data_IF_624587396247
#
_entry.id   IF_624587396247
#
_cell.length_a   1.000
_cell.length_b   1.000
_cell.length_c   1.000
_cell.angle_alpha   90.00
_cell.angle_beta   90.00
_cell.angle_gamma   90.00
#
_symmetry.space_group_name_H-M   'P 1'
#
loop_
_entity.id
_entity.type
_entity.pdbx_description
1 polymer ?
#
# COMPACT_ATOMS: atom_id res chain seq x y z
N UNK A 1 25.10 8.35 3.64
CA UNK A 1 24.26 7.86 3.07
C UNK A 1 24.48 5.62 3.31
N UNK A 2 25.23 6.01 2.54
CA UNK A 2 25.02 4.41 2.59
C UNK A 2 25.20 3.70 3.54
N UNK A 3 25.96 4.08 4.97
CA UNK A 3 25.56 3.50 6.26
C UNK A 3 24.00 3.15 6.71
N UNK A 4 22.96 3.68 6.55
CA UNK A 4 22.00 3.43 7.07
C UNK A 4 21.22 3.66 6.18
N UNK A 5 21.41 3.48 4.97
CA UNK A 5 20.69 2.93 3.33
C UNK A 5 20.92 2.65 2.43
N UNK A 6 20.53 2.11 1.29
CA UNK A 6 20.88 1.27 0.34
C UNK A 6 19.24 1.40 -0.85
N UNK A 7 19.56 1.54 -2.56
CA UNK A 7 18.85 1.54 -3.34
C UNK A 7 18.35 -0.13 -3.16
N UNK A 8 17.25 0.37 -3.51
CA UNK A 8 16.24 -1.05 -3.88
C UNK A 8 16.23 -1.47 -5.22
N UNK A 9 17.01 -3.10 -5.36
CA UNK A 9 17.36 -3.57 -6.39
C UNK A 9 16.26 -3.88 -7.35
N UNK A 10 15.01 -3.79 -6.20
CA UNK A 10 13.79 -4.32 -7.41
C UNK A 10 12.95 -2.58 -7.84
N UNK A 11 13.23 -2.08 -7.48
CA UNK A 11 11.77 -0.33 -7.23
C UNK A 11 12.83 0.13 -7.58
N UNK A 12 14.27 0.40 -7.88
CA UNK A 12 15.11 0.87 -7.71
C UNK A 12 15.04 2.76 -7.30
N UNK A 13 14.25 2.29 -5.70
CA UNK A 13 14.08 3.55 -4.71
C UNK A 13 15.48 3.04 -3.19
N UNK A 14 15.71 4.49 -2.51
CA UNK A 14 16.57 3.76 -1.48
C UNK A 14 15.29 4.45 -0.62
N UNK A 15 16.01 2.89 0.36
CA UNK A 15 15.60 2.83 1.23
C UNK A 15 16.52 2.43 2.29
N UNK A 16 15.85 2.25 3.80
CA UNK A 16 16.60 2.04 4.95
C UNK A 16 17.30 0.80 4.94
N UNK A 17 18.37 0.59 4.85
CA UNK A 17 19.03 -0.64 5.36
C UNK A 17 18.65 -1.61 6.15
N UNK A 18 17.60 -2.88 6.45
CA UNK A 18 17.58 -3.94 7.09
C UNK A 18 19.00 -4.17 8.23
N UNK A 19 19.91 -4.08 7.45
CA UNK A 19 21.24 -4.80 8.73
C UNK A 19 22.46 -3.99 8.27
N UNK A 20 22.55 -2.88 9.49
CA UNK A 20 23.37 -2.01 9.40
C UNK A 20 25.07 -2.37 10.34
N UNK A 21 24.74 -3.54 11.15
CA UNK A 21 25.40 -4.11 11.98
C UNK A 21 27.35 -3.97 10.99
N UNK A 22 27.40 -4.63 9.94
CA UNK A 22 28.83 -4.63 9.26
C UNK A 22 29.07 -3.39 8.84
N UNK A 23 28.21 -2.46 9.05
CA UNK A 23 28.38 -1.03 8.32
C UNK A 23 29.43 -0.48 9.58
N UNK A 24 28.82 -0.84 10.58
CA UNK A 24 29.35 0.16 11.57
C UNK A 24 30.65 0.21 12.71
N UNK A 25 31.32 0.67 13.11
CA UNK A 25 32.08 0.57 13.77
C UNK A 25 31.57 1.15 15.35
N UNK A 26 31.34 -0.37 16.21
CA UNK A 26 30.69 0.06 17.56
C UNK A 26 30.88 0.82 18.62
N UNK A 27 33.04 0.93 18.61
CA UNK A 27 33.17 0.75 19.75
C UNK A 27 32.91 0.52 20.99
N UNK A 28 33.67 0.01 22.27
CA UNK A 28 33.06 -0.45 23.18
C UNK A 28 31.66 -0.44 23.88
N UNK A 29 31.58 0.81 23.73
CA UNK A 29 29.67 1.32 24.67
C UNK A 29 28.83 1.55 23.52
N UNK A 30 29.10 0.62 22.15
CA UNK A 30 27.78 1.05 20.55
C UNK A 30 26.90 -0.26 21.31
N UNK A 31 26.01 0.38 20.66
CA UNK A 31 24.31 -0.67 20.97
C UNK A 31 23.96 -0.61 19.27
N UNK A 32 23.26 -1.39 19.15
CA UNK A 32 22.04 -1.77 17.92
C UNK A 32 20.90 -2.43 18.48
N UNK A 33 19.55 -1.43 19.16
CA UNK A 33 18.58 -2.41 19.52
C UNK A 33 17.44 -1.46 19.09
N UNK A 34 16.15 -2.19 19.14
CA UNK A 34 14.67 -1.90 18.50
C UNK A 34 15.07 -2.36 16.65
N UNK A 35 15.72 -3.16 16.88
CA UNK A 35 16.37 -3.46 15.00
C UNK A 35 15.01 -4.49 14.69
N UNK A 36 14.42 -5.66 15.07
CA UNK A 36 14.41 -7.03 14.91
C UNK A 36 12.84 -7.30 16.26
N UNK A 37 11.81 -6.29 15.61
CA UNK A 37 10.49 -6.39 16.37
C UNK A 37 10.52 -5.70 17.50
N UNK A 38 11.28 -4.12 17.10
CA UNK A 38 11.27 -3.54 18.41
C UNK A 38 12.32 -4.28 19.74
N UNK A 39 12.75 -5.32 19.93
CA UNK A 39 14.09 -6.17 20.38
C UNK A 39 14.50 -4.93 21.02
N UNK A 40 14.89 -5.27 22.85
CA UNK A 40 15.57 -4.28 23.21
C UNK A 40 17.06 -5.51 23.62
N UNK A 41 17.43 -6.33 22.48
CA UNK A 41 18.60 -7.15 22.42
C UNK A 41 19.06 -6.21 21.44
N UNK A 42 20.74 -6.10 21.95
CA UNK A 42 21.59 -5.20 21.12
C UNK A 42 22.17 -6.41 20.23
N UNK A 43 21.89 -6.20 18.88
CA UNK A 43 22.01 -6.04 17.52
C UNK A 43 23.75 -6.01 17.23
N UNK A 44 24.63 -5.68 17.81
CA UNK A 44 25.71 -5.10 17.42
C UNK A 44 26.73 -6.21 18.08
N UNK A 45 27.91 -6.07 17.42
CA UNK A 45 29.19 -7.01 18.08
C UNK A 45 29.45 -6.56 19.31
N UNK A 46 28.73 -5.93 20.26
CA UNK A 46 28.92 -6.18 21.85
C UNK A 46 28.04 -6.45 22.53
N UNK A 47 27.10 -6.76 22.25
CA UNK A 47 26.00 -7.39 23.37
C UNK A 47 25.52 -6.88 24.46
N UNK A 48 25.29 -5.28 23.90
CA UNK A 48 24.95 -4.36 25.42
C UNK A 48 23.55 -4.43 25.64
N UNK A 49 22.89 -5.25 26.12
CA UNK A 49 21.81 -5.56 26.15
C UNK A 49 21.15 -4.60 26.97
N UNK A 50 19.72 -4.23 26.41
CA UNK A 50 19.10 -3.47 27.42
C UNK A 50 17.72 -4.28 28.09
N UNK A 51 17.22 -3.45 29.03
CA UNK A 51 16.05 -4.41 29.60
C UNK A 51 14.76 -3.09 30.22
N UNK A 52 13.74 -3.27 30.10
CA UNK A 52 12.75 -2.43 29.99
C UNK A 52 12.34 -2.50 31.72
N UNK A 53 12.67 -0.23 31.52
CA UNK A 53 12.44 -0.47 33.49
C UNK A 53 11.38 -0.07 33.81
N UNK A 54 10.32 0.37 32.89
CA UNK A 54 8.67 0.36 33.05
C UNK A 54 8.06 0.32 31.70
N UNK A 55 6.40 0.03 32.06
CA UNK A 55 5.51 -0.22 30.81
C UNK A 55 5.51 -1.29 30.10
N UNK A 56 5.08 -1.35 28.48
CA UNK A 56 4.96 -2.77 28.04
C UNK A 56 5.41 -2.28 26.61
N UNK A 57 6.63 -3.27 25.88
CA UNK A 57 7.14 -2.61 24.70
C UNK A 57 6.83 -4.04 23.83
N UNK A 58 5.79 -3.90 22.73
CA UNK A 58 5.12 -4.79 22.02
C UNK A 58 6.04 -4.75 20.76
N UNK A 59 6.10 -6.06 20.34
CA UNK A 59 7.00 -6.30 19.32
C UNK A 59 6.16 -5.93 18.26
N UNK A 60 6.90 -5.60 16.94
CA UNK A 60 5.75 -5.19 15.74
C UNK A 60 6.80 -6.29 14.27
N UNK A 61 6.05 -6.01 13.46
CA UNK A 61 6.49 -6.86 12.46
C UNK A 61 7.13 -5.40 11.39
N UNK A 62 6.75 -4.22 11.07
CA UNK A 62 7.35 -2.96 11.12
C UNK A 62 8.44 -2.78 12.22
N UNK A 63 9.73 -2.54 11.78
CA UNK A 63 10.89 -2.53 12.62
C UNK A 63 11.73 -2.58 11.46
N UNK A 64 12.85 -1.81 12.12
CA UNK A 64 14.35 -0.93 10.97
C UNK A 64 14.77 -2.01 10.06
N UNK A 65 14.81 -3.72 10.76
CA UNK A 65 14.60 -5.06 10.14
C UNK A 65 13.67 -5.50 8.94
N UNK A 66 12.40 -5.12 9.04
CA UNK A 66 11.72 -5.50 8.00
C UNK A 66 10.60 -4.31 7.45
N UNK A 67 11.27 -2.98 6.97
CA UNK A 67 10.67 -1.90 6.19
C UNK A 67 9.04 -1.75 5.32
N UNK A 68 8.07 -1.70 5.68
CA UNK A 68 6.88 -1.39 5.03
C UNK A 68 6.53 0.06 4.11
N UNK A 69 5.78 0.16 3.07
CA UNK A 69 5.18 1.05 2.71
C UNK A 69 4.23 2.01 3.93
N UNK A 70 4.20 3.00 3.52
CA UNK A 70 3.02 3.66 4.62
C UNK A 70 2.39 4.76 3.67
N UNK A 71 1.05 5.18 4.17
CA UNK A 71 0.92 6.51 3.48
C UNK A 71 1.82 7.96 3.43
N UNK A 72 1.86 8.15 2.18
CA UNK A 72 2.66 9.65 2.08
C UNK A 72 1.85 10.85 3.27
N UNK A 73 2.87 11.46 4.33
CA UNK A 73 2.12 12.21 4.99
C UNK A 73 2.72 13.77 5.07
N UNK A 74 3.73 13.99 3.83
CA UNK A 74 4.23 15.20 2.83
C UNK A 74 3.44 15.79 1.84
N UNK A 75 2.36 14.75 1.30
CA UNK A 75 1.59 14.91 0.67
C UNK A 75 0.05 15.83 1.38
N UNK A 76 0.40 16.98 1.63
CA UNK A 76 -0.74 17.87 2.66
C UNK A 76 -2.04 17.97 2.16
N UNK A 77 -2.86 17.76 2.33
CA UNK A 77 -4.57 18.07 2.58
C UNK A 77 -5.37 17.98 3.21
N UNK A 78 -6.18 18.64 2.98
CA UNK A 78 -6.94 19.74 4.05
C UNK A 78 -8.09 18.47 4.04
N UNK A 79 -8.12 17.75 3.67
CA UNK A 79 -9.39 16.80 3.32
C UNK A 79 -9.35 15.33 4.58
N UNK A 80 -8.26 15.08 4.70
CA UNK A 80 -8.25 13.71 5.17
C UNK A 80 -7.12 13.71 6.59
N UNK A 81 -7.06 12.87 7.63
CA UNK A 81 -5.99 12.41 8.35
C UNK A 81 -5.30 11.49 8.22
N UNK A 82 -4.01 11.21 8.46
CA UNK A 82 -3.51 10.33 8.81
C UNK A 82 -3.03 9.36 10.30
N UNK A 83 -3.34 8.51 10.57
CA UNK A 83 -2.60 7.88 12.26
C UNK A 83 -2.24 6.41 12.11
N UNK A 84 -1.98 5.61 13.18
CA UNK A 84 -1.53 4.80 13.32
C UNK A 84 0.00 3.91 12.39
N UNK A 85 0.98 5.34 12.49
CA UNK A 85 1.78 5.26 11.54
C UNK A 85 1.56 5.46 10.34
N UNK A 86 0.99 6.36 9.52
CA UNK A 86 0.03 6.56 8.67
C UNK A 86 -0.02 5.53 8.04
N UNK A 87 -1.01 4.62 8.47
CA UNK A 87 -1.49 3.31 7.71
C UNK A 87 -2.60 3.23 7.89
N UNK A 88 -3.54 4.34 8.72
CA UNK A 88 -4.94 4.95 8.47
C UNK A 88 -5.36 5.73 8.28
N UNK A 89 -5.67 5.94 7.31
CA UNK A 89 -6.64 7.49 6.61
C UNK A 89 -8.25 7.47 7.26
N UNK A 90 -8.29 8.48 7.02
CA UNK A 90 -9.47 8.76 7.74
C UNK A 90 -9.95 10.53 7.03
N UNK A 91 -11.24 10.45 6.14
CA UNK A 91 -11.71 11.11 5.38
C UNK A 91 -12.48 12.33 6.14
N UNK A 92 -11.96 13.72 6.09
CA UNK A 92 -12.64 14.97 7.25
C UNK A 92 -13.49 15.37 6.19
N UNK A 93 -14.12 15.40 5.39
CA UNK A 93 -14.93 16.43 4.40
C UNK A 93 -15.93 15.66 3.47
N UNK A 94 -17.14 16.08 3.97
CA UNK A 94 -18.19 15.75 2.64
C UNK A 94 -18.18 16.28 1.61
N UNK A 95 -17.27 16.93 0.86
CA UNK A 95 -17.38 18.30 -0.33
C UNK A 95 -16.31 17.58 -1.14
N UNK A 96 -15.28 17.17 -0.72
CA UNK A 96 -13.97 17.00 -1.39
C UNK A 96 -13.34 15.52 -0.91
N UNK A 97 -12.51 14.51 -1.67
CA UNK A 97 -11.73 13.96 -1.37
C UNK A 97 -10.19 13.98 -1.10
N UNK A 98 -9.61 13.28 -0.45
CA UNK A 98 -8.14 13.19 -0.24
C UNK A 98 -7.79 12.00 -0.85
N UNK A 99 -6.74 12.76 -1.67
CA UNK A 99 -5.58 11.75 -1.96
C UNK A 99 -4.08 11.42 -0.71
N UNK A 100 -4.15 10.31 -1.24
CA UNK A 100 -2.71 9.73 -0.81
C UNK A 100 -2.07 9.10 -1.55
N UNK A 101 -1.11 8.64 -1.82
CA UNK A 101 -0.10 7.81 -2.37
C UNK A 101 0.58 7.12 -1.15
N UNK A 102 1.15 6.16 -1.01
CA UNK A 102 1.98 5.00 -0.88
C UNK A 102 2.95 6.00 -0.36
N UNK A 103 4.32 5.39 0.50
CA UNK A 103 5.65 5.77 0.13
C UNK A 103 6.80 5.16 -0.50
N UNK A 104 6.45 3.73 -0.96
CA UNK A 104 6.48 3.10 -2.18
C UNK A 104 6.32 2.59 -3.22
N UNK A 105 6.58 2.82 -4.27
CA UNK A 105 6.02 2.27 -5.47
C UNK A 105 6.17 1.04 -5.73
N UNK A 106 5.11 0.74 -6.61
CA UNK A 106 5.42 -0.57 -6.91
C UNK A 106 6.67 -0.50 -8.37
N UNK A 107 7.26 -1.47 -8.39
CA UNK A 107 8.60 -1.43 -9.00
C UNK A 107 8.10 -1.99 -10.23
N UNK A 108 9.40 -1.64 -11.40
CA UNK A 108 9.08 -1.66 -13.19
C UNK A 108 9.10 -3.64 -13.04
N UNK A 109 9.34 -4.26 -12.24
CA UNK A 109 9.26 -5.91 -12.16
C UNK A 109 8.89 -6.53 -11.11
N UNK A 110 8.29 -7.74 -10.69
CA UNK A 110 8.24 -8.63 -9.45
C UNK A 110 6.69 -8.40 -8.74
N UNK A 111 6.13 -8.91 -8.29
CA UNK A 111 4.66 -9.48 -7.50
C UNK A 111 4.63 -8.73 -6.48
N UNK A 112 3.72 -7.95 -6.12
CA UNK A 112 3.04 -6.87 -4.90
C UNK A 112 2.19 -7.35 -4.56
N UNK A 113 1.60 -7.41 -3.55
CA UNK A 113 0.16 -7.53 -2.60
C UNK A 113 -0.02 -6.43 -1.51
N UNK A 114 -1.26 -6.21 -1.21
CA UNK A 114 -1.60 -5.22 0.48
C UNK A 114 -2.68 -5.49 0.19
N UNK A 115 -3.60 -4.84 1.43
CA UNK A 115 -4.89 -5.24 1.95
C UNK A 115 -5.17 -3.69 2.60
N UNK A 116 -6.42 -3.60 2.72
CA UNK A 116 -6.96 -2.22 3.20
C UNK A 116 -7.99 -2.73 3.69
N UNK A 117 -8.52 -2.52 4.73
CA UNK A 117 -10.01 -2.94 5.64
C UNK A 117 -10.71 -1.73 5.91
N UNK A 118 -11.71 -1.64 5.16
CA UNK A 118 -12.11 0.02 5.35
C UNK A 118 -13.46 -0.69 6.30
N UNK A 119 -13.99 0.48 7.37
CA UNK A 119 -14.48 0.67 8.26
C UNK A 119 -15.54 1.36 8.18
N UNK A 120 -15.43 2.16 7.65
CA UNK A 120 -16.44 3.25 7.35
C UNK A 120 -16.69 3.97 6.04
N UNK A 121 -17.97 4.39 5.07
CA UNK A 121 -18.01 4.94 4.18
C UNK A 121 -17.33 4.63 3.21
N UNK A 122 -17.35 5.11 2.05
CA UNK A 122 -16.85 4.63 0.80
C UNK A 122 -15.26 5.17 0.58
N UNK A 123 -14.24 4.72 0.13
CA UNK A 123 -12.99 5.32 0.12
C UNK A 123 -12.44 4.62 -1.62
N UNK A 124 -12.12 5.09 -1.87
CA UNK A 124 -11.39 4.79 -3.28
C UNK A 124 -10.14 4.26 -2.82
N UNK A 125 -9.40 2.82 -3.28
CA UNK A 125 -8.41 2.13 -3.22
C UNK A 125 -7.89 1.87 -4.62
N UNK A 126 -6.58 1.98 -4.50
CA UNK A 126 -6.54 0.94 -5.99
C UNK A 126 -4.66 1.55 -5.85
N UNK A 127 -4.52 1.59 -7.41
CA UNK A 127 -3.63 1.71 -8.37
C UNK A 127 -3.45 2.97 -9.48
N UNK A 128 -2.56 3.49 -9.17
CA UNK A 128 -2.23 5.04 -9.95
C UNK A 128 -0.80 4.99 -11.07
N UNK A 129 -1.45 5.74 -11.69
CA UNK A 129 0.18 6.09 -12.26
C UNK A 129 0.15 7.50 -12.30
N UNK A 130 1.42 7.84 -12.06
CA UNK A 130 1.56 9.48 -12.32
C UNK A 130 2.28 9.53 -13.18
N UNK A 131 1.70 10.81 -13.84
CA UNK A 131 2.01 11.26 -15.07
C UNK A 131 2.94 12.23 -15.01
N UNK A 132 4.08 12.62 -15.69
CA UNK A 132 5.21 13.15 -15.62
C UNK A 132 5.45 14.31 -14.89
N UNK A 133 6.04 14.47 -13.52
CA UNK A 133 6.19 15.72 -12.90
C UNK A 133 5.30 16.34 -12.08
N UNK A 134 3.77 15.62 -12.11
CA UNK A 134 2.74 16.86 -11.42
C UNK A 134 2.67 15.46 -10.37
N UNK A 135 2.52 16.05 -9.26
CA UNK A 135 2.34 15.98 -7.53
C UNK A 135 0.69 15.71 -7.60
N UNK A 136 0.27 14.68 -7.63
CA UNK A 136 -0.96 14.73 -6.84
C UNK A 136 -1.32 15.57 -5.95
N UNK A 137 -1.94 16.74 -6.31
CA UNK A 137 -2.20 17.57 -5.40
C UNK A 137 -3.89 16.81 -4.77
N UNK A 138 -3.66 17.05 -3.47
CA UNK A 138 -4.55 15.97 -2.66
C UNK A 138 -6.15 16.24 -2.84
N UNK A 139 -6.54 16.97 -3.95
CA UNK A 139 -7.92 17.37 -3.92
C UNK A 139 -8.32 16.52 -5.54
N UNK A 140 -7.72 15.61 -6.18
CA UNK A 140 -8.20 15.58 -7.75
C UNK A 140 -8.19 13.97 -8.10
N UNK A 141 -8.67 13.28 -6.70
CA UNK A 141 -9.01 12.12 -7.34
C UNK A 141 -10.52 11.89 -7.15
N UNK A 142 -11.42 12.35 -7.48
CA UNK A 142 -12.82 12.53 -7.22
C UNK A 142 -13.57 10.87 -7.47
N UNK A 143 -14.95 10.50 -6.44
CA UNK A 143 -15.28 9.14 -6.29
C UNK A 143 -16.10 9.76 -7.34
N UNK A 144 -16.01 8.84 -8.40
CA UNK A 144 -17.27 8.22 -8.76
C UNK A 144 -17.74 8.84 -10.25
N UNK A 145 -16.96 10.08 -10.61
CA UNK A 145 -17.31 10.41 -11.63
C UNK A 145 -15.82 10.00 -12.83
N UNK A 146 -15.82 9.88 -13.80
CA UNK A 146 -15.01 9.67 -14.73
C UNK A 146 -14.39 10.63 -15.63
N UNK A 147 -14.45 11.67 -14.75
CA UNK A 147 -14.07 12.66 -15.01
C UNK A 147 -12.65 13.60 -14.32
N UNK A 148 -11.50 12.73 -13.71
CA UNK A 148 -10.57 13.37 -13.49
C UNK A 148 -10.24 14.87 -14.11
N UNK A 149 -10.33 15.98 -13.19
CA UNK A 149 -10.24 17.29 -14.44
C UNK A 149 -9.60 16.75 -15.05
N UNK A 150 -9.36 17.67 -16.18
CA UNK A 150 -9.06 17.73 -17.53
C UNK A 150 -7.12 17.96 -16.82
N UNK A 151 -6.24 16.99 -16.71
CA UNK A 151 -5.08 17.12 -16.38
C UNK A 151 -4.45 16.06 -15.42
N UNK A 152 -5.22 15.99 -14.57
CA UNK A 152 -4.78 14.69 -13.27
C UNK A 152 -5.02 13.50 -13.40
N UNK A 153 -4.31 12.42 -13.54
CA UNK A 153 -3.86 11.04 -13.17
C UNK A 153 -4.71 10.47 -13.56
N UNK A 154 -4.10 9.42 -14.71
CA UNK A 154 -4.53 7.85 -14.89
C UNK A 154 -4.69 7.23 -13.87
N UNK A 155 -5.82 7.21 -12.93
CA UNK A 155 -6.42 6.32 -12.35
C UNK A 155 -5.99 5.12 -13.30
N UNK A 156 -5.56 4.28 -12.80
CA UNK A 156 -4.86 2.80 -13.54
C UNK A 156 -5.86 1.84 -13.25
N UNK A 157 -6.37 1.90 -11.72
CA UNK A 157 -7.05 0.77 -11.26
C UNK A 157 -7.64 0.95 -10.07
N UNK A 158 -9.12 0.82 -10.00
CA UNK A 158 -9.65 1.60 -8.59
C UNK A 158 -10.64 1.05 -7.99
N UNK A 159 -10.89 0.59 -6.97
CA UNK A 159 -12.37 -0.35 -6.20
C UNK A 159 -12.88 0.93 -5.28
N UNK A 160 -13.62 1.58 -5.66
CA UNK A 160 -14.87 2.20 -4.47
C UNK A 160 -16.28 2.43 -5.16
N UNK A 161 -17.29 2.15 -4.17
CA UNK A 161 -18.20 2.42 -3.80
C UNK A 161 -19.36 0.89 -4.77
N UNK A 162 -18.25 0.00 -4.51
CA UNK A 162 -18.77 -1.75 -4.92
C UNK A 162 -18.75 -1.28 -6.69
N UNK A 163 -18.18 -0.59 -7.05
CA UNK A 163 -17.23 -0.30 -8.40
C UNK A 163 -15.64 -0.84 -8.67
N UNK A 164 -15.81 -1.21 -10.01
CA UNK A 164 -13.99 -1.67 -10.23
C UNK A 164 -14.12 -0.56 -11.32
N UNK A 165 -13.15 0.42 -11.55
CA UNK A 165 -12.66 1.43 -12.31
C UNK A 165 -11.30 1.18 -13.06
N UNK A 166 -11.06 1.21 -14.34
CA UNK A 166 -10.20 1.92 -15.05
C UNK A 166 -10.30 2.31 -15.87
N UNK A 167 -8.50 3.06 -15.72
CA UNK A 167 -8.54 4.27 -17.09
C UNK A 167 -7.26 3.60 -18.03
N UNK A 168 -7.41 4.01 -19.55
CA UNK A 168 -6.65 3.63 -20.44
C UNK A 168 -5.97 5.14 -19.99
N UNK A 169 -5.02 5.43 -20.66
CA UNK A 169 -4.49 7.04 -20.92
C UNK A 169 -5.04 7.21 -21.65
N UNK A 170 -5.56 8.66 -21.48
CA UNK A 170 -5.94 9.66 -22.04
C UNK A 170 -7.56 9.53 -22.52
N UNK A 171 -8.14 8.11 -21.98
CA UNK A 171 -9.46 7.99 -22.69
C UNK A 171 -10.07 7.78 -20.88
N UNK A 172 -11.66 8.26 -20.69
CA UNK A 172 -12.06 7.93 -19.38
C UNK A 172 -11.72 6.52 -18.88
N UNK A 173 -12.81 6.80 -17.45
CA UNK A 173 -12.67 5.70 -16.35
C UNK A 173 -13.93 4.48 -16.94
N UNK A 174 -13.64 3.76 -17.64
CA UNK A 174 -14.80 2.45 -17.90
C UNK A 174 -14.72 1.65 -16.56
N UNK A 175 -15.89 1.65 -16.09
CA UNK A 175 -16.59 0.76 -15.29
C UNK A 175 -16.29 -0.66 -15.94
N UNK A 176 -15.97 -1.39 -14.93
CA UNK A 176 -15.79 -3.07 -14.85
C UNK A 176 -17.17 -3.20 -14.76
N UNK A 177 -18.21 -3.76 -15.77
CA UNK A 177 -19.64 -3.99 -15.30
C UNK A 177 -19.93 -5.81 -14.98
N UNK A 178 -20.71 -6.23 -14.59
CA UNK A 178 -20.72 -7.69 -14.23
C UNK A 178 -20.12 -8.30 -13.50
N UNK A 179 -18.80 -7.46 -12.31
CA UNK A 179 -18.35 -8.44 -11.52
C UNK A 179 -19.09 -8.35 -10.26
N UNK A 180 -18.65 -9.16 -9.47
CA UNK A 180 -19.39 -9.36 -8.35
C UNK A 180 -19.21 -8.04 -7.41
N UNK A 181 -19.91 -7.88 -7.07
CA UNK A 181 -20.09 -6.11 -6.08
C UNK A 181 -19.05 -5.80 -5.03
N UNK A 182 -17.90 -5.12 -5.02
CA UNK A 182 -17.47 -5.23 -3.60
C UNK A 182 -18.17 -4.21 -2.70
N UNK A 183 -18.53 -5.13 -1.75
CA UNK A 183 -19.13 -4.17 -0.54
C UNK A 183 -18.49 -2.59 -0.02
N UNK A 184 -19.13 -1.87 0.37
CA UNK A 184 -18.50 -0.78 0.63
C UNK A 184 -17.45 -0.59 2.17
N UNK A 185 -17.32 -1.74 2.26
CA UNK A 185 -16.63 -2.14 3.39
C UNK A 185 -16.00 -3.29 3.66
N UNK A 186 -15.18 -3.64 4.66
CA UNK A 186 -14.45 -4.95 4.78
C UNK A 186 -13.14 -4.73 4.14
N UNK A 187 -12.89 -6.23 4.28
CA UNK A 187 -11.28 -6.38 3.55
C UNK A 187 -11.06 -6.50 2.26
N UNK A 188 -10.04 -5.71 1.60
CA UNK A 188 -9.80 -5.38 -0.06
C UNK A 188 -8.48 -5.95 -0.18
N UNK A 189 -8.41 -6.88 -0.89
CA UNK A 189 -6.98 -7.54 -1.18
C UNK A 189 -6.51 -7.03 -3.16
N UNK A 190 -5.81 -6.45 -3.45
CA UNK A 190 -4.95 -6.02 -4.59
C UNK A 190 -3.44 -6.50 -4.80
N UNK A 191 -3.82 -7.72 -5.62
CA UNK A 191 -2.05 -8.02 -6.34
C UNK A 191 -1.63 -7.61 -7.58
N UNK A 192 -1.00 -7.04 -8.02
CA UNK A 192 0.11 -6.62 -9.29
C UNK A 192 0.84 -7.39 -9.75
N UNK A 193 0.90 -8.52 -10.69
CA UNK A 193 2.04 -8.74 -11.16
C UNK A 193 3.21 -8.13 -12.32
N UNK A 194 3.67 -7.25 -12.17
CA UNK A 194 4.67 -6.31 -12.84
C UNK A 194 5.61 -7.11 -13.99
N UNK A 195 5.95 -8.45 -13.56
CA UNK A 195 6.50 -9.12 -14.51
C UNK A 195 5.98 -9.56 -16.11
N UNK A 196 4.31 -9.99 -15.81
CA UNK A 196 3.24 -9.94 -16.62
C UNK A 196 2.01 -9.43 -16.99
N UNK A 197 1.99 -8.24 -16.64
CA UNK A 197 1.13 -6.78 -16.63
C UNK A 197 0.14 -7.51 -16.37
N UNK A 198 -0.38 -8.07 -14.63
CA UNK A 198 -1.96 -8.34 -14.39
C UNK A 198 -2.27 -7.95 -13.20
N UNK A 199 -3.39 -7.10 -12.93
CA UNK A 199 -3.90 -6.52 -11.67
C UNK A 199 -4.75 -7.33 -11.42
N UNK A 200 -5.23 -8.27 -10.19
CA UNK A 200 -6.14 -8.98 -9.30
C UNK A 200 -6.52 -7.95 -8.23
N UNK A 201 -8.18 -8.51 -7.84
CA UNK A 201 -8.51 -7.78 -6.75
C UNK A 201 -9.75 -8.87 -6.69
N UNK A 202 -9.08 -9.10 -4.92
CA UNK A 202 -10.26 -9.63 -3.89
C UNK A 202 -11.27 -9.18 -2.56
N UNK A 203 -11.59 -9.31 -2.08
CA UNK A 203 -12.42 -8.98 -0.79
C UNK A 203 -12.87 -10.38 0.12
N UNK A 204 -12.17 -9.88 1.24
CA UNK A 204 -12.85 -10.83 2.29
C UNK A 204 -11.86 -12.36 2.46
N UNK A 205 -10.69 -12.07 1.70
CA UNK A 205 -9.99 -13.74 1.44
C UNK A 205 -10.59 -14.86 0.41
N UNK A 206 -11.54 -13.81 -0.42
CA UNK A 206 -11.50 -14.44 -2.09
C UNK A 206 -11.57 -13.31 -3.12
N UNK A 207 -10.80 -14.20 -4.21
CA UNK A 207 -10.47 -13.21 -5.66
C UNK A 207 -11.81 -13.73 -6.10
N UNK A 208 -12.00 -12.08 -6.92
CA UNK A 208 -12.89 -12.07 -7.43
C UNK A 208 -12.77 -12.53 -8.86
N UNK A 209 -14.17 -12.50 -9.44
CA UNK A 209 -14.33 -13.46 -10.90
C UNK A 209 -14.44 -11.79 -11.70
N UNK A 210 -13.76 -11.90 -12.92
CA UNK A 210 -13.76 -11.28 -13.90
C UNK A 210 -14.33 -11.35 -14.77
N UNK A 211 -15.36 -11.45 -14.55
CA UNK A 211 -16.91 -12.70 -15.47
C UNK A 211 -16.23 -14.10 -16.78
N UNK A 212 -15.12 -14.32 -16.69
CA UNK A 212 -14.81 -15.31 -17.23
C UNK A 212 -14.33 -16.45 -16.46
N UNK A 213 -13.28 -15.95 -15.20
CA UNK A 213 -12.70 -16.81 -14.30
C UNK A 213 -12.25 -16.03 -12.62
N UNK A 214 -12.42 -16.85 -11.86
CA UNK A 214 -11.61 -16.37 -11.05
C UNK A 214 -10.25 -16.30 -10.56
N UNK A 215 -9.84 -15.06 -10.14
CA UNK A 215 -8.64 -14.42 -10.07
C UNK A 215 -7.50 -15.13 -9.34
N UNK A 216 -6.30 -14.95 -10.02
CA UNK A 216 -5.32 -16.76 -9.77
C UNK A 216 -3.89 -15.60 -9.91
N UNK A 217 -3.58 -14.99 -9.12
CA UNK A 217 -2.31 -14.10 -9.06
C UNK A 217 -0.96 -14.48 -9.07
N UNK A 218 -1.00 -15.80 -9.42
CA UNK A 218 0.53 -17.21 -9.44
C UNK A 218 0.01 -17.60 -11.00
N UNK A 219 -0.51 -17.17 -11.51
CA UNK A 219 -0.90 -17.50 -12.98
C UNK A 219 -0.19 -17.38 -13.95
N UNK A 220 1.00 -16.31 -13.46
CA UNK A 220 1.85 -15.70 -14.44
C UNK A 220 1.60 -15.30 -16.00
N UNK A 221 1.87 -15.42 -16.91
CA UNK A 221 1.66 -15.17 -18.42
C UNK A 221 0.28 -15.28 -18.73
N UNK A 222 -0.24 -16.38 -17.66
CA UNK A 222 -2.09 -17.14 -18.27
C UNK A 222 -2.40 -15.75 -17.99
N UNK A 223 -2.07 -14.55 -16.92
CA UNK A 223 -2.98 -13.93 -16.00
C UNK A 223 -4.61 -14.31 -15.86
N UNK A 224 -4.98 -15.54 -15.48
CA UNK A 224 -6.14 -16.31 -14.97
C UNK A 224 -6.92 -15.23 -14.28
N UNK A 225 -8.01 -15.01 -14.97
CA UNK A 225 -9.70 -14.30 -13.98
C UNK A 225 -8.72 -12.46 -13.45
N UNK A 226 -7.46 -12.27 -13.92
CA UNK A 226 -6.65 -10.87 -13.62
C UNK A 226 -8.42 -10.32 -14.06
N UNK A 227 -8.23 -8.86 -13.11
CA UNK A 227 -9.45 -7.76 -13.23
C UNK A 227 -8.86 -6.48 -14.82
N UNK A 228 -7.51 -6.81 -14.65
CA UNK A 228 -7.08 -6.09 -15.87
C UNK A 228 -5.54 -6.58 -16.10
N UNK A 229 -5.22 -6.71 -17.71
CA UNK A 229 -3.98 -7.06 -18.27
C UNK A 229 -3.45 -5.93 -18.92
N UNK A 230 -2.01 -5.24 -18.71
CA UNK A 230 -1.44 -4.82 -19.40
C UNK A 230 0.07 -4.80 -19.73
N UNK A 231 0.86 -3.61 -20.44
CA UNK A 231 1.86 -3.74 -21.17
C UNK A 231 2.58 -3.06 -19.89
N UNK A 232 3.71 -4.12 -18.97
CA UNK A 232 4.62 -3.44 -17.44
C UNK A 232 5.27 -1.78 -18.20
N UNK A 233 5.75 -2.20 -19.28
CA UNK A 233 6.70 -0.92 -20.16
C UNK A 233 5.55 0.14 -20.33
N UNK A 234 4.79 0.33 -20.59
CA UNK A 234 3.82 1.32 -20.39
C UNK A 234 3.53 2.24 -19.24
N UNK A 235 4.13 1.66 -18.02
CA UNK A 235 3.84 2.02 -16.58
C UNK A 235 4.73 1.85 -15.86
N UNK A 236 6.34 1.99 -15.97
CA UNK A 236 7.08 1.92 -15.07
C UNK A 236 7.09 2.86 -14.00
N UNK A 237 6.17 3.16 -12.97
CA UNK A 237 6.39 4.00 -12.33
C UNK A 237 4.23 3.48 -11.50
N UNK A 238 4.17 2.60 -11.33
CA UNK A 238 2.65 2.89 -10.57
C UNK A 238 3.34 2.55 -9.08
N UNK A 239 2.15 3.93 -8.60
CA UNK A 239 1.92 4.10 -6.71
C UNK A 239 0.74 3.61 -6.51
N UNK A 240 0.74 2.64 -5.09
CA UNK A 240 -0.61 2.47 -4.64
C UNK A 240 -0.81 3.60 -4.19
N UNK A 241 -2.80 3.97 -4.70
CA UNK A 241 -2.85 5.34 -3.92
C UNK A 241 -4.49 5.25 -2.92
N UNK A 242 -5.48 5.83 -2.76
CA UNK A 242 -5.91 5.80 -1.82
C UNK A 242 -6.78 6.99 -1.80
N UNK A 243 -8.11 7.20 -1.67
CA UNK A 243 -9.06 8.63 -0.92
C UNK A 243 -9.68 8.39 -0.37
N UNK A 244 -10.13 9.29 0.45
CA UNK A 244 -11.11 9.05 1.34
C UNK A 244 -12.35 10.11 1.39
N UNK A 245 -13.00 10.56 1.80
CA UNK A 245 -14.32 10.90 1.35
C UNK A 245 -15.37 10.97 2.78
N UNK A 246 -15.78 12.05 3.17
CA UNK A 246 -16.86 11.74 4.39
C UNK A 246 -16.47 11.20 5.36
N UNK A 247 -15.94 11.24 6.30
CA UNK A 247 -15.64 10.52 7.22
C UNK A 247 -15.56 8.78 6.92
N UNK A 248 -14.92 8.57 6.04
CA UNK A 248 -14.29 6.96 5.20
C UNK A 248 -13.11 6.99 6.25
N UNK A 249 -13.33 5.63 6.64
CA UNK A 249 -11.79 5.01 7.19
C UNK A 249 -11.40 3.98 7.00
N UNK A 250 -10.38 3.89 6.13
CA UNK A 250 -9.27 2.90 5.60
C UNK A 250 -7.97 2.61 6.24
N UNK A 251 -7.60 0.95 6.59
CA UNK A 251 -6.47 0.71 7.24
C UNK A 251 -6.04 -0.07 6.59
N UNK A 252 -4.69 0.60 6.16
CA UNK A 252 -3.34 -0.42 5.34
C UNK A 252 -3.50 -1.27 6.19
N UNK A 253 -2.90 -2.20 5.03
CA UNK A 253 -1.57 -3.32 5.39
C UNK A 253 -0.90 -3.94 4.32
N UNK A 254 0.37 -2.90 4.62
CA UNK A 254 1.42 -3.35 3.57
C UNK A 254 2.61 -4.62 3.52
N UNK A 255 1.76 -5.34 4.75
CA UNK A 255 2.62 -6.24 5.22
C UNK A 255 3.05 -5.66 6.69
N UNK A 256 2.69 -5.13 7.35
CA UNK A 256 3.22 -4.46 8.50
C UNK A 256 2.04 -5.36 9.44
N UNK A 257 1.39 -6.10 9.42
CA UNK A 257 0.81 -6.99 10.29
C UNK A 257 -0.48 -6.33 10.88
N UNK A 258 -0.57 -5.09 10.76
CA UNK A 258 -2.31 -4.27 11.07
C UNK A 258 -2.88 -3.98 10.58
N UNK A 259 -4.24 -4.19 10.80
CA UNK A 259 -5.24 -2.53 10.41
C UNK A 259 -5.48 -1.76 11.19
N UNK A 260 -4.96 -0.77 11.18
CA UNK A 260 -5.29 0.18 12.52
C UNK A 260 -4.13 -0.55 13.93
N UNK A 261 -4.88 -0.50 14.62
CA UNK A 261 -4.32 -1.27 15.83
C UNK A 261 -4.75 -2.88 16.21
N UNK A 262 -5.52 -3.25 14.94
CA UNK A 262 -6.14 -4.59 15.00
C UNK A 262 -5.48 -5.64 13.95
N UNK A 263 -4.31 -6.54 15.40
CA UNK A 263 -3.61 -7.03 14.29
C UNK A 263 -4.25 -8.39 13.27
N UNK A 264 -3.48 -8.23 12.19
CA UNK A 264 -3.66 -9.61 11.13
C UNK A 264 -2.99 -11.03 11.14
N UNK A 265 -4.17 -11.53 11.33
CA UNK A 265 -3.85 -13.12 11.48
C UNK A 265 -3.62 -14.01 10.38
N UNK A 266 -4.18 -13.61 9.54
CA UNK A 266 -4.44 -14.22 7.82
C UNK A 266 -4.86 -13.28 7.01
N UNK A 267 -4.49 -13.38 5.58
CA UNK A 267 -4.87 -12.91 4.61
C UNK A 267 -6.14 -12.85 4.25
N UNK A 268 -6.35 -11.32 3.74
CA UNK A 268 -7.63 -11.62 3.22
C UNK A 268 -8.93 -11.96 4.72
N UNK A 269 -8.34 -11.73 5.96
CA UNK A 269 -9.48 -11.79 7.17
C UNK A 269 -8.94 -11.08 7.73
N UNK A 270 -8.80 -10.38 9.13
CA UNK A 270 -8.53 -9.64 10.04
C UNK A 270 -7.42 -10.38 10.75
N UNK A 271 -6.51 -10.89 9.93
CA UNK A 271 -5.66 -11.33 10.68
C UNK A 271 -4.93 -12.68 9.70
N UNK A 272 -3.63 -12.16 8.68
CA UNK A 272 -2.21 -12.78 8.92
C UNK A 272 -1.07 -11.81 7.58
N UNK A 273 -0.44 -12.16 8.06
CA UNK A 273 0.94 -11.79 7.07
C UNK A 273 0.79 -12.48 5.66
N UNK A 274 0.94 -11.88 4.73
CA UNK A 274 0.55 -12.95 3.38
C UNK A 274 2.36 -13.28 3.36
#
# INVERSE_FOLDING_TARGET
PTIFGETDTTTGQWKIKTDITPSVAWGNFGFLILKNGNSLTDESTNTNNFTLGSGTLTNTLDCPSNVFATLNSLLTGSYASLSNGNNTLTGTSSANNAHRPATLQVGTSGKYYYEVKITANENGVGFEYPVDGVVPNSEAIQQGDGNGAAGFYPKLFFACNGRIERSNLGTGLADLTGLTVIGSTGIKMFAIDMDNGAIYIGANGAWLNNGSAIGVPSSGSSKTGAMWGFNPSDYPNIAICSSAYDAAVSNYNFGNGYFGTSAVTSAGTAGSTP
#
